data_IF_929362307757
#
_entry.id   IF_929362307757
#
_cell.length_a   1.000
_cell.length_b   1.000
_cell.length_c   1.000
_cell.angle_alpha   90.00
_cell.angle_beta   90.00
_cell.angle_gamma   90.00
#
_symmetry.space_group_name_H-M   'P 1'
#
loop_
_entity.id
_entity.type
_entity.pdbx_description
1 polymer ?
#
# COMPACT_ATOMS: atom_id res chain seq x y z
N UNK A 1 -8.33 48.28 -13.20
CA UNK A 1 -6.95 47.52 -13.61
C UNK A 1 -6.57 46.48 -12.60
N UNK A 2 -7.27 45.01 -13.64
CA UNK A 2 -6.93 43.83 -12.70
C UNK A 2 -5.59 43.15 -12.62
N UNK A 3 -5.22 42.75 -11.37
CA UNK A 3 -3.44 42.01 -11.94
C UNK A 3 -4.05 41.14 -12.64
N UNK A 4 -3.43 40.62 -13.57
CA UNK A 4 -3.05 39.11 -14.28
C UNK A 4 -2.39 38.39 -13.39
N UNK A 5 -3.24 37.12 -12.90
CA UNK A 5 -2.13 35.94 -12.41
C UNK A 5 -1.47 35.49 -13.03
N UNK A 6 0.10 35.38 -12.98
CA UNK A 6 0.68 34.74 -13.57
C UNK A 6 0.85 33.35 -14.17
N UNK A 7 0.05 33.17 -15.27
CA UNK A 7 0.01 31.94 -16.04
C UNK A 7 1.51 30.88 -15.94
N UNK A 8 1.35 29.83 -15.43
CA UNK A 8 2.48 28.86 -15.33
C UNK A 8 2.69 28.21 -16.85
N UNK A 9 4.42 28.83 -16.64
CA UNK A 9 4.96 28.57 -17.97
C UNK A 9 4.70 27.61 -19.45
N UNK A 10 3.80 26.70 -18.42
CA UNK A 10 3.50 25.09 -19.37
C UNK A 10 1.88 24.94 -19.25
N UNK A 11 1.31 24.22 -20.41
CA UNK A 11 -0.12 24.35 -20.00
C UNK A 11 0.19 22.64 -19.63
N UNK A 12 -1.48 22.85 -18.79
CA UNK A 12 -1.63 21.82 -18.24
C UNK A 12 -1.07 20.00 -18.55
N UNK A 13 -1.65 20.32 -20.09
CA UNK A 13 -1.68 19.09 -20.62
C UNK A 13 0.06 18.10 -20.88
N UNK A 14 0.19 19.47 -21.40
CA UNK A 14 1.60 19.45 -21.63
C UNK A 14 2.77 18.81 -20.37
N UNK A 15 2.23 19.11 -19.23
CA UNK A 15 2.69 18.81 -17.78
C UNK A 15 2.50 17.62 -17.42
N UNK A 16 1.30 16.66 -17.85
CA UNK A 16 0.31 15.81 -17.88
C UNK A 16 1.18 14.67 -18.66
N UNK A 17 1.39 14.94 -20.03
CA UNK A 17 2.37 13.81 -20.77
C UNK A 17 4.07 13.93 -20.26
N UNK A 18 4.08 15.01 -19.63
CA UNK A 18 5.74 14.89 -19.61
C UNK A 18 5.66 14.01 -18.72
N UNK A 19 4.72 14.27 -17.17
CA UNK A 19 4.82 12.77 -15.86
C UNK A 19 4.61 11.81 -16.58
N UNK A 20 3.47 11.71 -17.57
CA UNK A 20 3.25 10.04 -18.04
C UNK A 20 4.43 9.78 -18.69
N UNK A 21 5.31 9.78 -19.45
CA UNK A 21 6.66 9.57 -19.89
C UNK A 21 7.66 9.35 -18.76
N UNK A 22 7.35 9.95 -17.84
CA UNK A 22 8.92 9.41 -16.53
C UNK A 22 8.01 8.25 -16.26
N UNK A 23 6.81 8.48 -15.87
CA UNK A 23 5.77 7.02 -14.92
C UNK A 23 6.13 5.99 -15.67
N UNK A 24 6.18 6.04 -16.67
CA UNK A 24 5.43 4.69 -18.05
C UNK A 24 7.22 4.65 -18.84
N UNK A 25 8.15 4.99 -18.44
CA UNK A 25 9.23 4.87 -18.59
C UNK A 25 10.34 4.44 -17.47
N UNK A 26 9.84 4.38 -16.53
CA UNK A 26 10.71 4.64 -14.91
C UNK A 26 11.44 3.22 -14.36
N UNK A 27 10.98 2.11 -14.96
CA UNK A 27 11.57 0.77 -14.56
C UNK A 27 12.83 0.58 -15.91
N UNK A 28 12.52 1.17 -16.84
CA UNK A 28 14.03 1.33 -17.69
C UNK A 28 15.45 2.68 -16.98
N UNK A 29 15.32 2.50 -15.86
CA UNK A 29 16.63 3.59 -15.79
C UNK A 29 16.92 3.30 -14.27
N UNK A 30 17.87 3.18 -13.30
CA UNK A 30 18.41 3.33 -12.13
C UNK A 30 18.04 3.81 -11.25
N UNK A 31 17.11 4.99 -11.08
CA UNK A 31 16.42 6.05 -10.23
C UNK A 31 15.65 6.27 -10.81
N UNK A 32 14.12 6.77 -10.10
CA UNK A 32 13.60 8.22 -10.72
C UNK A 32 14.29 9.44 -11.24
N UNK A 33 15.24 9.53 -10.30
CA UNK A 33 16.15 10.76 -10.73
C UNK A 33 16.58 10.53 -11.99
N UNK A 34 17.34 9.08 -12.41
CA UNK A 34 17.77 9.12 -13.88
C UNK A 34 16.66 9.05 -14.93
N UNK A 35 15.68 8.35 -14.68
CA UNK A 35 14.53 8.64 -15.59
C UNK A 35 14.20 9.97 -15.92
N UNK A 36 13.77 11.35 -14.63
CA UNK A 36 13.76 12.22 -14.76
C UNK A 36 14.78 13.23 -15.70
N UNK A 37 15.88 12.95 -15.18
CA UNK A 37 17.21 13.71 -15.74
C UNK A 37 16.71 13.28 -17.68
N UNK A 38 17.05 11.97 -18.01
CA UNK A 38 17.03 11.57 -18.94
C UNK A 38 15.41 12.15 -20.34
N UNK A 39 14.53 11.88 -19.31
CA UNK A 39 13.30 12.38 -20.06
C UNK A 39 13.68 13.67 -20.34
N UNK A 40 13.55 14.66 -19.54
CA UNK A 40 13.43 16.18 -19.30
C UNK A 40 14.89 16.75 -20.37
N UNK A 41 16.15 15.73 -21.04
CA UNK A 41 16.65 15.98 -21.89
C UNK A 41 16.21 15.57 -23.21
N UNK A 42 15.19 14.53 -23.46
CA UNK A 42 14.70 14.43 -24.50
C UNK A 42 13.30 15.18 -25.19
N UNK A 43 12.51 15.57 -23.81
CA UNK A 43 11.32 16.54 -24.28
C UNK A 43 11.36 18.30 -24.17
N UNK A 44 13.24 18.37 -23.63
CA UNK A 44 13.44 20.02 -24.04
C UNK A 44 13.31 20.62 -22.35
N UNK A 45 12.49 19.95 -21.31
CA UNK A 45 12.15 20.98 -20.24
C UNK A 45 13.89 20.93 -18.90
N UNK A 46 13.27 21.78 -18.47
CA UNK A 46 14.38 21.69 -16.65
C UNK A 46 14.14 20.47 -16.39
N UNK A 47 15.15 19.64 -15.64
CA UNK A 47 15.14 18.56 -14.62
C UNK A 47 14.55 18.92 -13.42
N UNK A 48 14.34 20.22 -12.56
CA UNK A 48 13.69 21.01 -12.09
C UNK A 48 12.04 20.86 -12.13
N UNK A 49 12.09 21.54 -13.23
CA UNK A 49 10.61 21.54 -13.29
C UNK A 49 9.45 20.30 -13.85
N UNK A 50 10.17 19.19 -14.68
CA UNK A 50 9.85 17.85 -14.95
C UNK A 50 9.95 17.19 -13.07
N UNK A 51 10.60 17.13 -12.01
CA UNK A 51 10.37 16.41 -11.10
C UNK A 51 9.78 17.13 -10.00
N UNK A 52 9.08 18.60 -10.08
CA UNK A 52 8.46 19.21 -9.59
C UNK A 52 6.80 18.63 -9.93
N UNK A 53 6.71 18.30 -11.14
CA UNK A 53 5.44 17.99 -11.88
C UNK A 53 4.80 16.68 -11.35
N UNK A 54 6.37 15.76 -11.61
CA UNK A 54 6.29 14.31 -10.83
C UNK A 54 5.61 14.36 -9.62
N UNK A 55 6.32 14.97 -8.49
CA UNK A 55 6.08 15.52 -7.18
C UNK A 55 4.92 16.11 -7.00
N UNK A 56 4.43 16.79 -7.91
CA UNK A 56 2.70 17.13 -7.86
C UNK A 56 2.00 16.14 -8.07
N UNK A 57 1.98 15.62 -9.32
CA UNK A 57 1.03 14.53 -9.91
C UNK A 57 1.05 13.42 -9.00
N UNK A 58 2.04 13.03 -8.59
CA UNK A 58 2.21 12.06 -6.75
C UNK A 58 0.78 12.56 -6.38
N UNK A 59 1.75 13.61 -5.34
CA UNK A 59 0.55 14.47 -4.38
C UNK A 59 -1.01 14.54 -4.88
N UNK A 60 -1.20 14.95 -6.03
CA UNK A 60 -2.66 15.35 -6.87
C UNK A 60 -3.12 13.83 -6.73
N UNK A 61 -2.46 12.60 -6.54
CA UNK A 61 -3.44 11.38 -6.44
C UNK A 61 -3.07 10.56 -4.90
N UNK A 62 -2.79 11.46 -4.35
CA UNK A 62 -2.87 11.29 -2.95
C UNK A 62 -4.36 11.26 -2.36
N UNK A 63 -4.96 10.39 -2.23
CA UNK A 63 -6.06 10.67 -1.15
C UNK A 63 -5.99 10.24 -0.01
N UNK A 64 -6.75 10.74 0.44
CA UNK A 64 -6.63 10.80 1.97
C UNK A 64 -7.74 10.78 2.85
N UNK A 65 -7.91 10.05 4.23
CA UNK A 65 -9.02 9.18 4.53
C UNK A 65 -10.43 9.55 4.57
N UNK A 66 -10.17 11.21 4.88
CA UNK A 66 -11.54 12.20 4.36
C UNK A 66 -12.49 12.44 3.02
N UNK A 67 -11.38 11.41 2.25
CA UNK A 67 -11.89 11.29 0.65
C UNK A 67 -12.71 10.11 0.29
N UNK A 68 -12.66 9.36 1.05
CA UNK A 68 -13.20 7.89 0.87
C UNK A 68 -14.90 8.25 0.88
N UNK A 69 -15.59 7.41 -0.13
CA UNK A 69 -16.63 7.04 -0.02
C UNK A 69 -17.10 6.69 1.64
N UNK A 70 -18.20 7.18 1.56
CA UNK A 70 -19.00 6.57 3.00
C UNK A 70 -19.50 4.95 3.00
N UNK A 71 -19.45 4.38 2.22
CA UNK A 71 -19.72 3.23 1.73
C UNK A 71 -17.97 2.11 2.71
N UNK A 72 -16.79 2.65 2.47
CA UNK A 72 -16.13 2.37 3.24
C UNK A 72 -16.29 2.40 4.95
N UNK A 73 -16.62 3.15 5.36
CA UNK A 73 -17.30 3.87 6.80
C UNK A 73 -17.87 2.64 7.94
N UNK A 74 -18.85 1.95 6.79
CA UNK A 74 -19.53 1.56 7.48
C UNK A 74 -19.38 0.22 7.65
N UNK A 75 -18.06 -0.64 6.78
CA UNK A 75 -17.95 -1.64 7.28
C UNK A 75 -18.63 -3.00 6.28
N UNK A 76 -19.02 -2.39 5.49
CA UNK A 76 -20.79 -3.48 5.04
C UNK A 76 -20.00 -4.18 3.84
N UNK A 77 -18.79 -3.91 3.32
CA UNK A 77 -18.19 -4.14 2.07
C UNK A 77 -17.21 -4.35 1.85
N UNK A 78 -17.19 -5.89 1.70
CA UNK A 78 -15.95 -6.79 1.72
C UNK A 78 -14.74 -6.12 0.46
N UNK A 79 -13.57 -6.18 1.07
CA UNK A 79 -12.21 -5.57 0.44
C UNK A 79 -11.86 -4.31 0.42
N UNK A 80 -12.34 -3.56 1.51
CA UNK A 80 -11.33 -2.64 1.81
C UNK A 80 -10.49 -3.43 2.91
N UNK A 81 -9.11 -2.91 3.12
CA UNK A 81 -7.98 -3.16 3.72
C UNK A 81 -7.57 -2.24 4.48
N UNK A 82 -6.79 -2.41 5.84
CA UNK A 82 -6.67 -1.60 6.49
C UNK A 82 -5.01 -1.76 6.25
N UNK A 83 -3.83 -1.09 5.94
CA UNK A 83 -2.44 -1.68 5.79
C UNK A 83 -1.58 -1.39 7.08
N UNK A 84 -0.49 -2.18 7.48
CA UNK A 84 0.99 -1.24 8.86
C UNK A 84 1.70 -2.34 8.68
N UNK A 85 2.70 -1.65 9.02
CA UNK A 85 3.91 -2.63 9.14
C UNK A 85 4.43 -2.30 11.09
N UNK A 86 5.04 -4.12 10.90
CA UNK A 86 5.11 -4.78 12.22
C UNK A 86 6.65 -4.42 12.35
N UNK A 87 7.31 -3.72 12.82
CA UNK A 87 8.85 -3.68 13.25
C UNK A 87 9.75 -4.58 14.28
N UNK A 88 11.11 -4.99 13.70
CA UNK A 88 11.78 -5.53 14.78
C UNK A 88 13.21 -4.91 14.82
N UNK A 89 13.81 -5.87 15.14
CA UNK A 89 15.20 -5.39 15.21
C UNK A 89 16.03 -5.52 14.20
N UNK A 90 17.49 -4.64 13.89
CA UNK A 90 17.73 -4.33 12.75
C UNK A 90 17.10 -4.70 11.36
N UNK A 91 15.77 -3.08 11.79
CA UNK A 91 15.09 -2.71 10.58
C UNK A 91 14.01 -3.99 9.98
N UNK A 92 14.04 -5.52 10.43
CA UNK A 92 13.54 -6.50 10.02
C UNK A 92 12.26 -5.96 10.30
N UNK A 93 11.22 -5.95 9.46
CA UNK A 93 9.20 -5.76 9.55
C UNK A 93 8.60 -7.28 8.91
N UNK A 94 7.58 -7.12 9.43
CA UNK A 94 6.19 -8.01 8.47
C UNK A 94 5.27 -6.96 8.46
N UNK A 95 4.49 -6.79 6.84
CA UNK A 95 3.83 -6.23 6.54
C UNK A 95 2.16 -6.94 7.14
N UNK A 96 1.74 -6.12 7.42
CA UNK A 96 0.28 -6.59 8.07
C UNK A 96 -0.90 -5.96 6.94
N UNK A 97 -1.90 -6.82 6.63
CA UNK A 97 -3.35 -6.53 5.42
C UNK A 97 -4.38 -7.06 6.80
N UNK A 98 -5.04 -6.05 6.86
CA UNK A 98 -6.37 -6.69 7.32
C UNK A 98 -7.77 -6.30 6.96
N UNK A 99 -8.69 -6.95 5.98
CA UNK A 99 -10.21 -6.42 5.82
C UNK A 99 -11.01 -6.48 6.67
N UNK A 100 -11.11 -5.25 6.31
CA UNK A 100 -12.66 -4.20 7.40
C UNK A 100 -13.33 -4.72 7.82
N UNK A 101 -14.26 -5.67 6.69
CA UNK A 101 -15.49 -6.38 7.16
C UNK A 101 -15.57 -7.54 7.81
N UNK A 102 -14.30 -8.57 7.84
CA UNK A 102 -14.13 -9.75 7.82
C UNK A 102 -13.23 -9.73 9.39
N UNK A 103 -12.22 -8.81 9.17
CA UNK A 103 -10.57 -8.80 9.86
C UNK A 103 -10.36 -9.75 9.70
N UNK A 104 -10.13 -10.23 8.41
CA UNK A 104 -9.27 -11.30 7.67
C UNK A 104 -8.29 -10.94 7.47
N UNK A 105 -7.09 -11.41 7.97
CA UNK A 105 -5.59 -11.04 7.97
C UNK A 105 -4.65 -11.85 7.18
N UNK A 106 -3.70 -11.12 6.40
CA UNK A 106 -2.58 -11.33 5.78
C UNK A 106 -1.54 -10.73 6.22
N UNK A 107 -0.02 -11.79 6.08
CA UNK A 107 0.61 -11.09 6.54
C UNK A 107 1.62 -11.64 5.36
N UNK A 108 2.43 -10.09 5.52
CA UNK A 108 3.25 -10.03 4.34
C UNK A 108 4.62 -10.29 4.27
N UNK A 109 5.61 -11.13 4.17
CA UNK A 109 6.73 -11.91 4.24
C UNK A 109 7.82 -10.27 3.50
N UNK A 110 8.46 -10.07 4.12
CA UNK A 110 9.55 -8.36 3.69
C UNK A 110 11.29 -8.96 3.97
N UNK A 111 11.50 -9.88 3.19
CA UNK A 111 13.24 -10.43 3.40
C UNK A 111 14.02 -8.94 3.47
N UNK A 112 15.38 -9.27 3.44
CA UNK A 112 16.13 -8.33 3.53
C UNK A 112 16.53 -8.55 1.82
N UNK A 113 17.15 -7.48 1.53
CA UNK A 113 17.91 -7.32 0.31
C UNK A 113 19.16 -7.46 0.19
N UNK A 114 19.33 -8.41 -0.83
CA UNK A 114 21.16 -8.48 -1.31
C UNK A 114 21.94 -7.20 -0.25
N UNK A 115 22.88 -7.85 0.39
CA UNK A 115 23.46 -6.64 0.41
C UNK A 115 23.37 -5.49 1.87
N UNK A 116 21.87 -6.19 2.77
CA UNK A 116 21.92 -5.30 3.50
C UNK A 116 23.17 -5.62 4.87
N UNK A 117 23.21 -5.07 5.71
CA UNK A 117 24.40 -5.31 6.64
C UNK A 117 25.64 -5.38 6.10
N UNK A 118 25.98 -5.25 4.93
CA UNK A 118 27.47 -5.01 3.87
C UNK A 118 28.14 -3.65 3.90
N UNK A 119 28.51 -2.93 4.77
CA UNK A 119 28.99 -1.47 4.97
C UNK A 119 28.24 -0.51 5.30
N UNK A 120 28.54 0.55 5.29
CA UNK A 120 27.80 1.76 5.78
C UNK A 120 27.01 2.00 5.38
N UNK A 121 25.69 2.58 5.91
CA UNK A 121 24.57 3.00 4.98
C UNK A 121 24.90 4.31 4.30
N UNK A 122 24.54 4.31 2.76
CA UNK A 122 24.40 5.88 2.37
C UNK A 122 23.12 6.49 2.70
N UNK A 123 23.26 7.88 3.04
CA UNK A 123 21.93 8.16 2.45
C UNK A 123 21.24 8.78 1.14
N UNK A 124 20.24 8.27 1.32
CA UNK A 124 19.16 8.24 -0.47
C UNK A 124 19.70 6.98 -0.99
N UNK A 125 20.62 5.71 -0.01
CA UNK A 125 21.12 4.53 -0.36
C UNK A 125 20.00 3.46 -1.08
N UNK A 126 19.60 2.64 -1.45
CA UNK A 126 19.04 1.88 -1.60
C UNK A 126 18.53 1.14 -0.04
N UNK A 127 16.83 0.89 -0.57
CA UNK A 127 16.22 0.22 1.00
C UNK A 127 16.60 -1.24 1.46
N UNK A 128 17.75 -1.56 1.45
CA UNK A 128 17.54 -3.21 1.97
C UNK A 128 17.04 -3.85 3.10
N UNK A 129 16.46 -3.34 3.63
CA UNK A 129 16.20 -3.36 5.25
C UNK A 129 14.62 -4.29 5.12
N UNK A 130 14.25 -4.42 3.33
CA UNK A 130 13.01 -5.27 3.22
C UNK A 130 12.06 -4.44 3.53
N UNK A 131 11.63 -3.67 3.57
CA UNK A 131 10.58 -2.78 3.97
C UNK A 131 10.93 -1.08 3.54
N UNK A 132 11.62 -1.02 2.24
CA UNK A 132 11.83 -0.11 1.36
C UNK A 132 10.24 -0.09 0.64
N UNK A 133 10.38 1.34 0.08
CA UNK A 133 8.55 1.32 -1.14
C UNK A 133 8.76 0.25 -2.01
N UNK A 134 9.95 -0.22 -2.50
CA UNK A 134 9.90 -0.88 -3.63
C UNK A 134 9.40 -2.69 -2.97
N UNK A 135 10.42 -3.03 -2.18
CA UNK A 135 9.27 -4.35 -1.48
C UNK A 135 8.37 -4.31 -1.01
N UNK A 136 7.51 -3.18 -0.02
CA UNK A 136 6.20 -2.79 0.39
C UNK A 136 5.33 -3.30 -0.87
N UNK A 137 5.49 -2.34 -2.53
CA UNK A 137 4.48 -2.67 -3.14
C UNK A 137 4.62 -4.21 -3.81
N UNK A 138 5.56 -4.40 -4.04
CA UNK A 138 5.79 -5.86 -4.37
C UNK A 138 4.67 -6.92 -3.54
N UNK A 139 5.23 -7.01 -2.27
CA UNK A 139 4.24 -7.90 -1.74
C UNK A 139 3.29 -7.38 -1.39
N UNK A 140 2.71 -6.44 -1.62
CA UNK A 140 1.22 -5.78 -1.61
C UNK A 140 0.92 -6.51 -2.95
N UNK A 141 1.04 -6.54 -4.12
CA UNK A 141 1.31 -6.55 -5.36
C UNK A 141 0.94 -7.87 -5.42
N UNK A 142 1.77 -8.83 -5.21
CA UNK A 142 1.89 -10.50 -5.20
C UNK A 142 0.46 -10.90 -4.44
N UNK A 143 0.24 -10.58 -3.18
CA UNK A 143 -0.66 -10.71 -2.21
C UNK A 143 -2.15 -10.41 -2.52
N UNK A 144 -2.30 -9.07 -3.27
CA UNK A 144 -3.70 -8.85 -3.81
C UNK A 144 -3.78 -9.29 -4.81
N UNK A 145 -3.09 -9.21 -5.91
CA UNK A 145 -3.32 -10.01 -7.19
C UNK A 145 -3.56 -11.34 -6.95
N UNK A 146 -3.48 -12.20 -5.87
CA UNK A 146 -3.88 -13.54 -5.68
C UNK A 146 -5.86 -13.75 -5.28
N UNK A 147 -6.20 -12.37 -5.09
CA UNK A 147 -7.54 -12.13 -4.01
C UNK A 147 -8.70 -12.17 -5.35
N UNK A 148 -9.45 -12.58 -4.87
CA UNK A 148 -10.95 -12.29 -6.23
C UNK A 148 -11.25 -10.66 -6.54
N UNK A 149 -10.79 -10.01 -7.81
CA UNK A 149 -11.74 -8.79 -7.90
C UNK A 149 -12.23 -8.20 -6.88
N UNK A 150 -13.51 -8.68 -6.18
CA UNK A 150 -14.27 -8.18 -5.76
C UNK A 150 -14.22 -7.58 -4.67
N UNK A 151 -12.66 -8.35 -3.80
CA UNK A 151 -11.72 -7.73 -2.79
C UNK A 151 -10.74 -7.38 -3.17
N UNK A 152 -10.66 -6.25 -4.05
CA UNK A 152 -9.56 -5.49 -4.67
C UNK A 152 -9.90 -4.25 -4.93
N UNK A 153 -10.74 -3.68 -3.85
CA UNK A 153 -11.49 -2.34 -3.43
C UNK A 153 -10.49 -1.20 -3.47
N UNK A 154 -9.62 -1.32 -1.62
CA UNK A 154 -8.68 0.11 -1.44
C UNK A 154 -8.05 -0.33 -0.61
N UNK A 155 -6.97 0.23 -0.34
CA UNK A 155 -6.32 0.41 0.94
C UNK A 155 -6.05 1.11 1.21
N UNK A 156 -5.84 1.04 2.85
CA UNK A 156 -6.08 2.21 3.80
C UNK A 156 -4.10 2.21 4.23
N UNK A 157 -3.71 3.04 4.39
CA UNK A 157 -2.31 3.36 5.20
C UNK A 157 -1.61 4.37 5.81
N UNK A 158 -0.89 4.68 6.53
CA UNK A 158 -0.30 5.79 6.88
C UNK A 158 1.09 6.53 5.92
N UNK A 159 1.15 7.88 6.14
CA UNK A 159 1.55 8.38 5.42
C UNK A 159 3.55 8.02 5.66
N UNK A 160 3.81 6.74 6.12
CA UNK A 160 4.97 6.32 5.72
C UNK A 160 5.67 6.01 4.99
N UNK A 161 7.28 6.44 4.70
CA UNK A 161 8.01 6.18 3.44
C UNK A 161 8.05 4.99 2.92
N UNK A 162 7.56 3.89 3.39
CA UNK A 162 6.74 2.62 2.91
C UNK A 162 5.99 2.89 1.25
N UNK A 163 5.67 3.65 1.77
CA UNK A 163 3.96 3.92 0.86
C UNK A 163 4.56 4.90 -0.13
N UNK A 164 6.26 5.43 -0.24
CA UNK A 164 6.70 6.09 -1.34
C UNK A 164 5.87 5.83 -3.12
N UNK A 165 5.80 4.15 -2.99
CA UNK A 165 5.28 3.87 -4.66
C UNK A 165 4.05 3.64 -4.79
N UNK A 166 2.72 4.21 -3.96
CA UNK A 166 1.35 4.17 -3.79
C UNK A 166 0.72 4.52 -5.12
N UNK A 167 1.42 5.32 -5.81
CA UNK A 167 1.26 5.58 -7.19
C UNK A 167 0.85 4.07 -8.34
N UNK A 168 2.27 3.48 -7.98
CA UNK A 168 2.42 2.61 -9.36
C UNK A 168 1.31 1.32 -8.58
N UNK A 169 1.33 1.20 -7.27
CA UNK A 169 0.81 0.19 -6.31
C UNK A 169 -0.38 0.21 -6.97
N UNK A 170 -1.21 1.18 -7.07
CA UNK A 170 -3.00 1.39 -7.43
C UNK A 170 -2.38 1.12 -9.29
N UNK A 171 -1.97 1.64 -9.93
CA UNK A 171 -1.25 1.01 -11.11
C UNK A 171 -1.98 -0.65 -11.30
N UNK A 172 -0.79 -1.26 -10.65
CA UNK A 172 -0.73 -2.79 -10.81
C UNK A 172 -1.30 -3.40 -9.89
N UNK A 173 -2.63 -2.83 -9.12
CA UNK A 173 -3.25 -3.80 -7.90
C UNK A 173 -4.98 -3.40 -8.55
N UNK A 174 -5.01 -2.37 -9.06
CA UNK A 174 -6.13 -1.15 -9.45
C UNK A 174 -7.02 -0.84 -7.78
N UNK A 175 -6.35 -0.97 -7.08
CA UNK A 175 -6.65 -0.53 -5.61
C UNK A 175 -6.54 0.90 -5.21
N UNK A 176 -7.63 1.61 -4.88
CA UNK A 176 -7.74 2.91 -3.96
C UNK A 176 -7.11 3.13 -3.27
N UNK A 177 -6.17 4.20 -3.13
CA UNK A 177 -5.20 4.27 -1.96
C UNK A 177 -5.61 5.00 -1.11
N UNK A 178 -5.98 4.97 0.28
CA UNK A 178 -6.24 6.30 0.80
C UNK A 178 -5.07 6.42 2.21
N UNK A 179 -4.90 7.57 2.46
CA UNK A 179 -3.49 8.08 3.34
C UNK A 179 -4.57 8.28 4.59
N UNK A 180 -4.04 7.76 6.35
CA UNK A 180 -4.27 8.45 7.27
C UNK A 180 -3.42 10.02 7.67
N UNK A 181 -4.37 10.74 8.45
CA UNK A 181 -3.95 11.77 8.56
C UNK A 181 -2.53 11.87 9.72
N UNK A 182 -2.10 12.62 9.77
CA UNK A 182 -0.71 12.73 10.40
C UNK A 182 -1.28 12.30 11.74
N UNK A 183 -0.22 11.94 12.51
CA UNK A 183 -0.40 11.70 14.48
C UNK A 183 -1.83 11.28 14.33
N UNK A 184 -2.74 10.20 13.33
CA UNK A 184 -3.94 10.22 13.91
C UNK A 184 -4.42 8.44 13.66
N UNK A 185 -3.36 7.81 14.51
CA UNK A 185 -3.47 6.46 14.57
C UNK A 185 -5.03 5.43 14.78
N UNK A 186 -5.60 6.14 15.47
CA UNK A 186 -6.85 5.73 15.96
C UNK A 186 -7.60 5.63 14.44
N UNK A 187 -7.20 6.20 13.43
CA UNK A 187 -8.05 5.87 11.89
C UNK A 187 -7.74 4.49 10.80
N UNK A 188 -6.92 3.90 12.01
CA UNK A 188 -6.14 2.14 11.68
C UNK A 188 -6.79 1.15 12.84
N UNK A 189 -7.86 1.62 13.88
CA UNK A 189 -8.16 1.11 14.61
C UNK A 189 -8.13 -0.57 14.54
N UNK A 190 -8.35 -1.43 12.99
CA UNK A 190 -8.59 -2.86 13.16
C UNK A 190 -6.67 -3.43 13.05
N UNK A 191 -5.79 -2.31 12.24
CA UNK A 191 -4.69 -2.92 12.15
C UNK A 191 -3.94 -2.66 13.50
N UNK A 192 -4.08 -2.03 14.23
CA UNK A 192 -4.02 -1.63 16.00
C UNK A 192 -4.69 -3.19 16.67
N UNK A 193 -5.42 -3.12 16.75
CA UNK A 193 -5.78 -4.54 17.50
C UNK A 193 -5.29 -5.52 16.93
N UNK A 194 -5.13 -5.70 15.71
CA UNK A 194 -4.80 -6.97 14.73
C UNK A 194 -3.21 -7.23 15.66
N UNK A 195 -2.27 -5.78 15.17
CA UNK A 195 -0.91 -6.17 15.49
C UNK A 195 -0.74 -6.27 16.87
N UNK A 196 -1.32 -5.39 17.71
CA UNK A 196 -1.89 -6.11 19.46
C UNK A 196 -1.87 -7.83 19.23
N UNK A 197 -2.36 -8.62 18.91
CA UNK A 197 -2.25 -9.58 18.49
C UNK A 197 -1.53 -10.81 18.05
N UNK A 198 -0.99 -9.73 16.65
CA UNK A 198 0.42 -10.38 16.09
C UNK A 198 1.46 -10.63 16.93
N UNK A 199 1.40 -9.56 18.45
CA UNK A 199 2.38 -9.39 19.25
C UNK A 199 2.62 -10.77 20.06
N UNK A 200 2.16 -11.32 19.92
CA UNK A 200 2.05 -12.90 20.79
C UNK A 200 2.20 -13.59 19.89
N UNK A 201 2.98 -14.08 18.48
CA UNK A 201 3.36 -14.90 17.94
C UNK A 201 5.32 -13.86 17.50
N UNK A 202 4.87 -12.66 17.31
CA UNK A 202 6.16 -11.58 17.34
C UNK A 202 6.32 -10.93 18.31
N UNK A 203 6.72 -11.18 19.20
CA UNK A 203 7.46 -10.29 20.58
C UNK A 203 8.18 -8.90 19.95
N UNK A 204 8.17 -7.70 20.42
CA UNK A 204 8.63 -6.67 20.27
C UNK A 204 10.46 -7.24 20.65
N UNK A 205 11.41 -6.37 19.93
CA UNK A 205 12.56 -6.58 20.53
C UNK A 205 13.37 -7.70 19.44
N UNK A 206 12.32 -8.55 18.85
CA UNK A 206 13.34 -9.66 18.27
C UNK A 206 13.54 -9.35 16.60
N UNK A 207 14.72 -9.79 16.14
CA UNK A 207 14.40 -10.19 14.17
C UNK A 207 13.75 -10.94 14.23
N UNK A 208 12.79 -10.12 13.19
CA UNK A 208 12.06 -10.85 12.39
C UNK A 208 11.95 -10.88 11.17
N UNK A 209 13.35 -10.92 10.24
CA UNK A 209 13.70 -11.83 9.67
C UNK A 209 13.96 -13.26 9.54
N UNK A 210 13.99 -13.51 10.92
CA UNK A 210 14.35 -15.14 10.83
C UNK A 210 12.51 -16.32 10.64
N UNK A 211 11.75 -14.76 10.28
CA UNK A 211 10.37 -15.69 10.35
C UNK A 211 10.16 -16.04 8.74
N UNK A 212 9.93 -16.93 8.24
CA UNK A 212 9.69 -17.20 6.51
C UNK A 212 8.20 -17.36 6.43
N UNK A 213 8.13 -17.00 5.02
CA UNK A 213 6.57 -17.07 4.20
C UNK A 213 5.64 -18.14 5.19
N UNK A 214 6.13 -19.27 5.29
CA UNK A 214 5.43 -20.58 5.66
C UNK A 214 4.87 -20.33 6.92
N UNK A 215 5.78 -19.40 7.97
CA UNK A 215 5.62 -19.34 9.11
C UNK A 215 4.49 -18.09 9.23
N UNK A 216 4.85 -16.99 8.53
CA UNK A 216 3.82 -16.09 8.41
C UNK A 216 2.20 -16.41 7.95
N UNK A 217 2.21 -17.37 7.33
CA UNK A 217 1.14 -17.93 6.48
C UNK A 217 0.22 -18.90 7.89
N UNK A 218 1.36 -19.49 8.45
CA UNK A 218 0.41 -20.09 9.74
C UNK A 218 -0.18 -19.45 10.50
N UNK A 219 0.50 -18.26 11.08
CA UNK A 219 0.33 -17.47 12.07
C UNK A 219 -1.00 -16.71 11.63
N UNK A 220 -1.28 -15.76 10.14
CA UNK A 220 -2.09 -15.57 9.40
C UNK A 220 -3.76 -16.31 9.57
N UNK A 221 -2.92 -17.93 9.32
CA UNK A 221 -4.67 -18.93 9.47
C UNK A 221 -4.85 -19.06 11.07
N UNK A 222 -3.82 -19.12 12.08
CA UNK A 222 -4.37 -19.17 13.13
C UNK A 222 -4.98 -18.27 14.08
N UNK A 223 -4.91 -16.95 12.90
CA UNK A 223 -5.94 -15.33 13.60
C UNK A 223 -7.22 -15.62 12.85
N UNK A 224 -7.03 -16.03 11.89
CA UNK A 224 -8.43 -16.28 10.49
C UNK A 224 -9.06 -17.22 10.76
N UNK A 225 -8.74 -18.54 11.47
CA UNK A 225 -9.56 -19.42 12.49
C UNK A 225 -9.88 -19.22 13.93
N UNK A 226 -9.96 -17.99 14.37
CA UNK A 226 -10.38 -17.71 15.41
C UNK A 226 -11.50 -17.09 15.79
N UNK A 227 -11.94 -17.35 16.16
CA UNK A 227 -13.46 -17.16 16.89
C UNK A 227 -13.05 -15.58 17.28
N UNK A 228 -14.57 -14.63 16.58
CA UNK A 228 -14.35 -13.50 17.17
C UNK A 228 -15.61 -12.93 18.19
N UNK A 229 -15.54 -12.00 19.17
CA UNK A 229 -16.77 -11.74 19.09
C UNK A 229 -17.75 -10.46 18.62
N UNK A 230 -17.02 -10.00 17.81
CA UNK A 230 -17.32 -9.00 16.86
C UNK A 230 -17.71 -9.46 15.48
N UNK A 231 -17.46 -10.71 15.15
CA UNK A 231 -18.15 -11.28 14.00
C UNK A 231 -19.19 -12.58 14.52
N UNK A 232 -20.18 -11.88 15.53
CA UNK A 232 -21.01 -12.92 16.10
C UNK A 232 -20.23 -14.11 16.04
N UNK A 233 -19.03 -14.02 16.72
CA UNK A 233 -18.25 -15.13 17.60
C UNK A 233 -17.88 -16.30 16.08
N UNK A 234 -17.89 -15.99 15.14
CA UNK A 234 -17.52 -16.54 13.87
C UNK A 234 -16.15 -16.32 14.02
N UNK A 235 -15.21 -17.17 12.74
CA UNK A 235 -13.64 -16.75 12.35
C UNK A 235 -13.68 -15.54 11.16
N UNK A 236 -12.35 -15.33 10.86
CA UNK A 236 -12.87 -14.41 9.88
C UNK A 236 -12.53 -15.09 8.73
N UNK A 237 -12.17 -15.98 8.38
CA UNK A 237 -12.03 -16.92 7.20
C UNK A 237 -13.35 -17.44 6.89
N UNK A 238 -14.12 -17.59 7.83
CA UNK A 238 -15.91 -18.33 8.15
C UNK A 238 -16.54 -17.27 7.63
N UNK A 239 -16.43 -16.18 8.07
CA UNK A 239 -17.14 -14.37 7.68
C UNK A 239 -16.93 -14.18 6.28
N UNK A 240 -15.49 -14.02 5.52
CA UNK A 240 -15.29 -14.03 4.49
C UNK A 240 -15.78 -14.90 3.49
N UNK A 241 -15.73 -16.24 3.50
CA UNK A 241 -15.97 -16.98 2.33
C UNK A 241 -18.29 -17.30 2.83
N UNK A 242 -18.74 -16.70 3.60
CA UNK A 242 -19.95 -16.41 3.61
C UNK A 242 -20.13 -15.65 2.48
N UNK A 243 -19.31 -14.50 2.76
CA UNK A 243 -19.69 -12.87 1.83
C UNK A 243 -19.31 -13.10 0.44
N UNK A 244 -18.23 -13.97 0.05
CA UNK A 244 -17.68 -14.43 -1.23
C UNK A 244 -19.03 -14.88 -1.72
N UNK A 245 -19.04 -16.04 -1.12
CA UNK A 245 -20.63 -17.03 -1.59
C UNK A 245 -21.96 -15.93 -2.19
N UNK A 246 -22.15 -15.26 -0.57
CA UNK A 246 -23.05 -14.68 -1.15
C UNK A 246 -23.13 -13.29 -2.50
N UNK A 247 -22.24 -13.07 -2.94
CA UNK A 247 -21.66 -12.15 -3.95
C UNK A 247 -21.82 -12.78 -5.60
N UNK A 248 -21.51 -13.89 -5.11
CA UNK A 248 -21.60 -15.17 -6.06
C UNK A 248 -22.89 -15.75 -6.43
N UNK A 249 -23.90 -15.31 -6.13
CA UNK A 249 -25.44 -15.82 -5.55
C UNK A 249 -26.54 -14.54 -6.25
N UNK A 250 -25.65 -13.25 -5.56
CA UNK A 250 -26.82 -12.54 -6.45
C UNK A 250 -26.06 -11.68 -7.72
N UNK A 251 -24.55 -11.91 -7.91
CA UNK A 251 -24.20 -11.87 -9.52
C UNK A 251 -24.61 -12.74 -10.57
N UNK A 252 -25.27 -13.53 -9.73
CA UNK A 252 -25.86 -14.58 -10.64
C UNK A 252 -27.04 -14.51 -11.10
N UNK A 253 -28.24 -13.58 -10.21
CA UNK A 253 -29.51 -13.39 -10.13
C UNK A 253 -29.62 -11.81 -10.94
N UNK A 254 -28.60 -11.68 -11.68
CA UNK A 254 -28.93 -9.96 -12.17
C UNK A 254 -28.70 -10.14 -13.64
N UNK A 255 -28.38 -10.97 -13.77
CA UNK A 255 -28.30 -11.64 -15.52
C UNK A 255 -29.83 -12.02 -16.28
N UNK A 256 -30.67 -12.32 -15.63
CA UNK A 256 -31.82 -12.74 -16.24
C UNK A 256 -33.01 -11.72 -16.75
#
# INVERSE_FOLDING_TARGET
MGKTKNGTRYPEELRARAVRMVLDHESEYASRSAAILSISQKVGYSRDSLRIWVKQHETDIVLMISDRPAEISDRAVPGHWEGDLILGLGSSAIGTLVERTTRFTMLLHLPRMKGHGTGKPVKNGPALAGHGAEAVRDAITETISSLPAQLRRSLTWDQGAEMAQHAQLRIDTGLEIYFCDPQSPWQRGSNENTNGLLRQYFPKGIDLSKHGADELSAVANALNTRLRKTLDWQTPAEALDRLLKKDMIEGVATIG
#
